data_IF_525702844116
#
_entry.id   IF_525702844116
#
_cell.length_a   1.000
_cell.length_b   1.000
_cell.length_c   1.000
_cell.angle_alpha   90.00
_cell.angle_beta   90.00
_cell.angle_gamma   90.00
#
_symmetry.space_group_name_H-M   'P 1'
#
loop_
_entity.id
_entity.type
_entity.pdbx_description
1 polymer ?
#
# COMPACT_ATOMS: atom_id res chain seq x y z
N UNK A 1 28.95 -0.53 15.12
CA UNK A 1 27.79 0.01 13.94
C UNK A 1 26.91 0.71 14.08
N UNK A 2 26.54 2.02 13.82
CA UNK A 2 25.33 2.98 13.91
C UNK A 2 23.85 2.32 13.40
N UNK A 3 22.95 2.67 14.05
CA UNK A 3 21.74 1.62 13.41
C UNK A 3 21.63 2.02 12.00
N UNK A 4 21.75 3.44 11.78
CA UNK A 4 21.40 3.63 10.44
C UNK A 4 22.29 2.73 9.17
N UNK A 5 23.70 3.20 9.44
CA UNK A 5 24.36 2.05 8.41
C UNK A 5 23.96 1.28 8.79
N UNK A 6 23.82 0.37 9.84
CA UNK A 6 23.03 -1.48 9.35
C UNK A 6 22.04 -1.33 8.52
N UNK A 7 20.99 -0.45 9.26
CA UNK A 7 19.53 -0.61 7.99
C UNK A 7 19.81 -0.31 6.45
N UNK A 8 21.09 0.71 6.20
CA UNK A 8 21.32 0.53 5.50
C UNK A 8 22.60 -0.74 4.44
N UNK A 9 22.92 -1.45 5.22
CA UNK A 9 23.62 -2.56 4.71
C UNK A 9 22.50 -3.58 4.65
N UNK A 10 21.83 -4.06 5.76
CA UNK A 10 20.19 -4.91 5.76
C UNK A 10 19.74 -4.57 4.19
N UNK A 11 19.19 -3.05 3.85
CA UNK A 11 18.93 -2.66 2.82
C UNK A 11 19.15 -3.36 1.36
N UNK A 12 20.96 -3.13 1.18
CA UNK A 12 21.66 -3.99 0.11
C UNK A 12 21.48 -5.32 0.06
N UNK A 13 21.27 -5.93 1.34
CA UNK A 13 21.57 -7.37 1.21
C UNK A 13 20.43 -7.73 0.98
N UNK A 14 19.11 -7.43 1.22
CA UNK A 14 17.35 -7.61 0.83
C UNK A 14 17.21 -7.32 -0.69
N UNK A 15 18.18 -6.27 -1.37
CA UNK A 15 18.05 -5.92 -2.82
C UNK A 15 18.67 -7.23 -3.15
N UNK A 16 19.49 -7.58 -2.94
CA UNK A 16 20.63 -8.78 -3.76
C UNK A 16 19.80 -10.11 -3.42
N UNK A 17 19.77 -10.46 -2.23
CA UNK A 17 19.48 -11.73 -2.22
C UNK A 17 17.87 -12.18 -2.33
N UNK A 18 16.75 -10.63 -2.23
CA UNK A 18 15.81 -10.85 -2.03
C UNK A 18 15.01 -11.51 -1.01
N UNK A 19 15.31 -12.24 -0.30
CA UNK A 19 15.32 -12.78 1.14
C UNK A 19 16.69 -12.94 1.77
N UNK A 20 16.01 -12.25 3.86
CA UNK A 20 16.92 -12.33 4.53
C UNK A 20 16.29 -13.15 5.83
N UNK A 21 17.13 -13.66 6.49
CA UNK A 21 16.56 -14.55 7.73
C UNK A 21 17.05 -13.61 9.25
N UNK A 22 16.48 -13.28 10.20
CA UNK A 22 16.31 -12.74 11.51
C UNK A 22 17.67 -13.01 11.92
N UNK A 23 18.11 -14.62 12.22
CA UNK A 23 19.02 -15.22 12.93
C UNK A 23 20.23 -14.88 11.88
N UNK A 24 20.37 -14.81 10.50
CA UNK A 24 21.60 -14.60 10.13
C UNK A 24 21.97 -12.94 10.55
N UNK A 25 21.08 -12.32 9.75
CA UNK A 25 21.37 -10.75 9.80
C UNK A 25 21.59 -10.46 11.57
N UNK A 26 21.54 -11.34 12.85
CA UNK A 26 21.84 -11.19 14.07
C UNK A 26 23.88 -11.33 14.00
N UNK A 27 23.70 -12.57 13.57
CA UNK A 27 25.09 -13.08 13.82
C UNK A 27 26.19 -12.12 13.03
N UNK A 28 25.72 -11.61 11.61
CA UNK A 28 26.62 -11.00 10.70
C UNK A 28 26.50 -9.37 11.38
N UNK A 29 25.69 -8.78 12.00
CA UNK A 29 26.26 -7.47 12.76
C UNK A 29 26.13 -7.28 13.89
N UNK A 30 26.57 -9.28 14.89
CA UNK A 30 26.80 -8.94 16.52
C UNK A 30 25.75 -8.09 17.02
N UNK A 31 24.14 -8.12 16.66
CA UNK A 31 23.05 -7.91 17.40
C UNK A 31 22.32 -8.96 17.74
N UNK A 32 21.68 -8.27 19.04
CA UNK A 32 19.97 -9.49 19.19
C UNK A 32 19.15 -9.25 17.97
N UNK A 33 18.51 -10.36 17.48
CA UNK A 33 17.37 -11.00 16.82
C UNK A 33 16.58 -9.76 17.20
N UNK A 34 15.96 -9.45 18.04
CA UNK A 34 15.11 -8.72 18.51
C UNK A 34 15.37 -7.12 17.78
N UNK A 35 16.71 -6.57 18.03
CA UNK A 35 17.05 -5.72 17.02
C UNK A 35 16.58 -5.96 15.85
N UNK A 36 17.40 -6.60 15.15
CA UNK A 36 16.94 -6.98 13.95
C UNK A 36 15.89 -7.07 13.12
N UNK A 37 14.89 -7.31 14.33
CA UNK A 37 13.20 -7.39 13.90
C UNK A 37 12.88 -5.91 14.15
N UNK A 38 13.17 -5.00 14.65
CA UNK A 38 13.14 -3.64 14.99
C UNK A 38 13.29 -3.02 13.42
N UNK A 39 14.60 -3.32 13.17
CA UNK A 39 14.88 -2.42 11.78
C UNK A 39 14.91 -2.56 10.55
N UNK A 40 13.96 -4.20 10.78
CA UNK A 40 13.21 -4.75 9.56
C UNK A 40 11.65 -4.03 9.20
N UNK A 41 11.24 -3.85 10.85
CA UNK A 41 10.14 -3.39 10.87
C UNK A 41 10.09 -1.39 10.31
N UNK A 42 11.04 -0.97 10.68
CA UNK A 42 11.48 0.24 10.18
C UNK A 42 11.90 0.34 8.65
N UNK A 43 12.64 -0.84 7.91
CA UNK A 43 12.12 -1.51 6.35
C UNK A 43 10.82 -1.59 5.72
N UNK A 44 10.00 -2.29 6.52
CA UNK A 44 8.76 -2.75 6.64
C UNK A 44 7.91 -1.32 5.93
N UNK A 45 7.94 -0.45 7.30
CA UNK A 45 7.52 1.09 7.38
C UNK A 45 7.82 1.81 6.35
N UNK A 46 8.92 1.45 5.42
CA UNK A 46 9.56 1.91 4.17
C UNK A 46 8.85 1.71 3.38
N UNK A 47 8.42 0.33 2.95
CA UNK A 47 7.55 -0.32 2.24
C UNK A 47 8.79 -1.03 1.31
N UNK A 48 9.98 -1.06 2.02
CA UNK A 48 10.99 -1.55 1.28
C UNK A 48 11.04 -3.27 1.11
N UNK A 49 10.37 -3.70 2.27
CA UNK A 49 10.48 -5.23 2.20
C UNK A 49 8.95 -5.43 2.86
N UNK A 50 8.74 -7.05 2.99
CA UNK A 50 7.64 -7.51 4.04
C UNK A 50 8.31 -8.48 4.74
N UNK A 51 7.75 -8.51 6.20
CA UNK A 51 8.71 -9.34 7.34
C UNK A 51 7.67 -10.67 6.89
N UNK A 52 8.42 -11.53 7.21
CA UNK A 52 7.99 -13.15 7.07
C UNK A 52 8.36 -13.96 8.35
N UNK A 53 7.82 -15.12 8.86
CA UNK A 53 8.19 -15.69 10.14
C UNK A 53 9.57 -16.49 10.02
N UNK A 54 10.36 -15.27 10.82
CA UNK A 54 11.64 -15.37 10.98
C UNK A 54 12.55 -14.57 9.90
N UNK A 55 11.75 -13.79 9.17
CA UNK A 55 13.20 -13.00 7.94
C UNK A 55 12.35 -12.12 7.24
N UNK A 56 12.64 -11.55 6.11
CA UNK A 56 12.06 -10.72 5.52
C UNK A 56 12.50 -10.94 3.59
N UNK A 57 11.30 -10.24 2.95
CA UNK A 57 11.31 -10.36 1.39
C UNK A 57 11.25 -9.16 0.99
N UNK A 58 12.14 -9.10 -0.07
CA UNK A 58 11.92 -7.65 -0.85
C UNK A 58 10.99 -7.51 -1.83
N UNK A 59 10.02 -6.18 -1.77
CA UNK A 59 8.98 -6.29 -2.23
C UNK A 59 9.35 -5.90 -3.45
N UNK A 60 8.41 -6.86 -4.01
CA UNK A 60 8.48 -6.58 -5.78
C UNK A 60 7.76 -5.63 -5.53
N UNK A 61 7.73 -5.44 -7.49
CA UNK A 61 6.83 -3.91 -7.55
C UNK A 61 5.36 -4.03 -8.03
N UNK A 62 4.66 -5.57 -7.78
CA UNK A 62 3.47 -6.18 -7.90
C UNK A 62 2.72 -6.03 -6.33
N UNK A 63 3.92 -6.60 -5.45
CA UNK A 63 3.60 -6.74 -3.57
C UNK A 63 3.55 -5.75 -3.02
N UNK A 64 4.67 -5.04 -3.37
CA UNK A 64 4.86 -3.54 -2.96
C UNK A 64 3.88 -2.62 -2.89
N UNK A 65 2.83 -2.58 -4.30
CA UNK A 65 1.59 -1.52 -4.78
C UNK A 65 0.36 -1.99 -3.50
N UNK A 66 0.50 -3.20 -3.54
CA UNK A 66 -0.92 -3.55 -2.62
C UNK A 66 -0.55 -3.61 -1.04
N UNK A 67 0.62 -3.57 -0.67
CA UNK A 67 1.36 -3.25 0.60
C UNK A 67 1.33 -1.76 1.04
N UNK A 68 1.69 -0.99 0.14
CA UNK A 68 1.44 0.16 0.10
C UNK A 68 0.14 1.10 -0.12
N UNK A 69 -0.66 0.48 -0.80
CA UNK A 69 -2.03 1.08 -0.96
C UNK A 69 -2.87 0.78 0.59
N UNK A 70 -2.80 -0.13 1.38
CA UNK A 70 -3.75 -0.85 2.66
C UNK A 70 -1.92 0.29 3.76
N UNK A 71 -1.14 0.14 3.67
CA UNK A 71 -0.28 1.31 4.93
C UNK A 71 -1.34 2.56 4.34
N UNK A 72 -0.87 3.00 2.92
CA UNK A 72 -1.82 4.65 2.60
C UNK A 72 -3.16 4.97 2.80
N UNK A 73 -3.86 3.93 3.04
CA UNK A 73 -5.30 3.76 3.74
C UNK A 73 -5.64 4.30 4.85
N UNK A 74 -4.24 3.35 5.80
CA UNK A 74 -4.76 4.02 7.13
C UNK A 74 -3.92 5.17 7.83
N UNK A 75 -3.05 5.54 7.04
CA UNK A 75 -2.57 6.97 7.25
C UNK A 75 -3.40 8.34 6.74
N UNK A 76 -3.52 8.98 7.97
CA UNK A 76 -4.50 10.58 7.56
C UNK A 76 -5.51 9.62 6.91
N UNK A 77 -6.32 8.97 7.71
CA UNK A 77 -7.65 8.43 7.57
C UNK A 77 -8.93 9.30 7.80
N UNK A 78 -8.69 9.80 8.42
CA UNK A 78 -10.06 10.79 9.09
C UNK A 78 -9.76 12.08 7.89
N UNK A 79 -8.48 12.73 7.46
CA UNK A 79 -8.54 13.64 6.84
C UNK A 79 -8.65 13.25 4.95
N UNK A 80 -8.57 12.08 5.05
CA UNK A 80 -9.43 11.79 3.68
C UNK A 80 -10.72 11.39 3.67
N UNK A 81 -10.83 10.95 4.71
CA UNK A 81 -12.86 10.78 4.89
C UNK A 81 -13.35 12.39 4.47
N UNK A 82 -12.40 13.39 5.23
CA UNK A 82 -13.17 14.88 4.97
C UNK A 82 -13.24 15.66 3.40
N UNK A 83 -11.61 14.85 3.04
CA UNK A 83 -11.82 15.37 1.26
C UNK A 83 -12.42 14.29 0.63
N UNK A 84 -13.10 13.03 0.93
CA UNK A 84 -14.02 12.53 -0.12
C UNK A 84 -15.60 13.30 0.51
N UNK A 85 -15.82 13.62 1.79
CA UNK A 85 -17.29 14.88 1.52
C UNK A 85 -17.02 15.86 0.94
N UNK A 86 -15.83 16.04 0.76
CA UNK A 86 -16.02 18.03 0.53
C UNK A 86 -15.88 17.61 -1.12
N UNK A 87 -15.37 16.36 -1.91
CA UNK A 87 -15.43 16.08 -3.36
C UNK A 87 -17.19 15.77 -3.33
N UNK A 88 -17.82 15.37 -2.75
CA UNK A 88 -19.26 15.17 -3.50
C UNK A 88 -20.26 15.96 -4.44
N UNK A 89 -19.94 17.23 -3.82
CA UNK A 89 -20.56 17.88 -4.44
C UNK A 89 -20.00 18.47 -5.86
N UNK A 90 -18.96 18.49 -6.11
CA UNK A 90 -18.63 18.30 -7.51
C UNK A 90 -18.85 17.31 -8.53
N UNK A 91 -19.18 16.01 -7.78
CA UNK A 91 -19.64 14.89 -8.53
C UNK A 91 -20.96 14.75 -8.72
N UNK A 92 -21.68 15.35 -7.83
CA UNK A 92 -23.45 14.98 -7.89
C UNK A 92 -23.69 14.90 -9.29
N UNK A 93 -23.43 15.90 -10.40
CA UNK A 93 -24.10 15.76 -11.27
C UNK A 93 -23.56 15.63 -12.52
N UNK A 94 -22.32 14.40 -12.09
CA UNK A 94 -21.51 13.64 -12.91
C UNK A 94 -21.78 12.33 -13.13
N UNK A 95 -22.14 11.95 -14.70
CA UNK A 95 -22.13 10.41 -14.90
C UNK A 95 -20.75 9.26 -15.00
N UNK A 96 -19.76 10.33 -15.49
CA UNK A 96 -18.35 9.54 -15.71
C UNK A 96 -17.28 10.21 -14.95
N UNK A 97 -16.64 9.35 -14.23
CA UNK A 97 -15.37 9.41 -13.77
C UNK A 97 -14.01 9.07 -13.97
N UNK A 98 -13.12 9.22 -13.78
CA UNK A 98 -12.08 8.31 -13.49
C UNK A 98 -11.22 8.37 -12.49
N UNK A 99 -10.40 7.69 -11.85
CA UNK A 99 -10.00 7.18 -10.31
C UNK A 99 -8.81 6.19 -10.79
N UNK A 100 -7.50 6.85 -9.69
CA UNK A 100 -6.45 6.47 -10.09
C UNK A 100 -6.47 5.09 -8.79
N UNK A 101 -5.10 4.36 -8.30
CA UNK A 101 -4.91 3.70 -7.01
C UNK A 101 -4.77 4.30 -5.95
N UNK A 102 -4.98 5.84 -5.66
CA UNK A 102 -4.57 6.29 -4.54
C UNK A 102 -5.37 5.71 -3.78
N UNK A 103 -5.20 5.68 -2.44
CA UNK A 103 -6.10 5.49 -1.05
C UNK A 103 -7.03 6.76 -0.87
N UNK A 104 -7.00 7.91 -1.42
CA UNK A 104 -8.20 8.93 -0.89
C UNK A 104 -8.80 8.81 -2.04
N UNK A 105 -8.75 8.73 -3.13
CA UNK A 105 -9.88 8.35 -3.96
C UNK A 105 -10.55 7.17 -3.68
N UNK A 106 -10.18 6.03 -3.12
CA UNK A 106 -10.96 4.99 -2.62
C UNK A 106 -11.88 5.39 -1.23
N UNK A 107 -11.73 6.18 -0.63
CA UNK A 107 -12.16 6.63 0.24
C UNK A 107 -13.81 7.79 -0.51
N UNK A 108 -13.56 8.43 -1.68
CA UNK A 108 -14.59 8.83 -2.36
C UNK A 108 -15.01 7.66 -3.00
N UNK A 109 -14.47 6.78 -3.52
CA UNK A 109 -15.36 5.85 -3.93
C UNK A 109 -16.35 4.90 -3.57
N UNK A 110 -16.05 4.66 -2.11
CA UNK A 110 -16.88 4.43 -1.20
C UNK A 110 -18.10 4.63 -0.83
N UNK A 111 -18.27 6.03 -0.99
CA UNK A 111 -19.17 7.57 -0.55
C UNK A 111 -20.51 7.43 -2.17
N UNK A 112 -19.87 6.81 -3.23
CA UNK A 112 -20.37 6.40 -4.48
C UNK A 112 -21.59 5.30 -4.74
N UNK A 113 -21.41 4.13 -3.42
CA UNK A 113 -21.64 2.80 -3.77
C UNK A 113 -22.90 2.84 -4.48
N UNK A 114 -23.85 3.53 -3.78
CA UNK A 114 -25.28 3.33 -4.17
C UNK A 114 -25.73 4.27 -4.93
N UNK A 115 -24.76 4.91 -6.28
CA UNK A 115 -24.99 5.19 -7.68
C UNK A 115 -24.98 4.52 -8.53
N UNK A 116 -26.49 4.52 -9.18
CA UNK A 116 -26.47 3.47 -10.41
C UNK A 116 -26.53 4.16 -12.07
N UNK A 117 -26.11 5.62 -11.95
CA UNK A 117 -26.02 6.33 -13.01
C UNK A 117 -24.40 6.48 -13.39
N UNK A 118 -23.50 6.29 -12.85
CA UNK A 118 -22.25 6.01 -12.24
C UNK A 118 -21.19 5.38 -13.31
N UNK A 119 -19.84 5.76 -14.19
CA UNK A 119 -19.02 4.91 -15.09
C UNK A 119 -18.09 5.28 -13.91
N UNK A 120 -16.97 5.07 -14.02
CA UNK A 120 -15.86 4.70 -13.16
C UNK A 120 -14.74 3.86 -13.94
N UNK A 121 -13.85 4.86 -14.80
CA UNK A 121 -12.82 4.33 -15.47
C UNK A 121 -11.95 4.26 -14.22
N UNK A 122 -11.11 3.23 -14.20
CA UNK A 122 -10.09 2.90 -13.01
C UNK A 122 -8.86 1.93 -13.43
N UNK A 123 -7.69 1.82 -13.04
CA UNK A 123 -6.64 0.98 -13.10
C UNK A 123 -6.49 -0.08 -11.81
N UNK A 124 -7.26 0.63 -11.08
CA UNK A 124 -6.90 0.18 -9.14
C UNK A 124 -7.93 -1.19 -9.02
N UNK A 125 -7.17 -2.67 -8.68
CA UNK A 125 -7.41 -3.90 -8.49
C UNK A 125 -8.61 -3.66 -7.13
N UNK A 126 -7.98 -2.49 -6.52
CA UNK A 126 -8.69 -2.50 -5.18
C UNK A 126 -10.25 -1.63 -5.22
N UNK A 127 -10.13 -0.77 -6.39
CA UNK A 127 -11.48 -0.22 -6.69
C UNK A 127 -12.31 -1.42 -6.98
N UNK A 128 -12.18 -2.17 -8.09
CA UNK A 128 -12.65 -3.95 -8.35
C UNK A 128 -13.54 -4.50 -7.09
N UNK A 129 -12.67 -4.67 -6.78
CA UNK A 129 -12.87 -5.53 -5.06
C UNK A 129 -13.83 -4.19 -4.32
N UNK A 130 -13.57 -3.34 -4.21
CA UNK A 130 -14.28 -2.90 -3.41
C UNK A 130 -15.87 -2.27 -3.99
N UNK A 131 -15.82 -2.08 -5.27
CA UNK A 131 -17.23 -1.98 -5.76
C UNK A 131 -18.30 -3.10 -6.53
N UNK A 132 -17.12 -4.40 -6.48
CA UNK A 132 -17.97 -5.56 -6.71
C UNK A 132 -19.30 -5.61 -6.74
N UNK A 133 -19.63 -4.93 -6.09
CA UNK A 133 -21.33 -5.81 -5.10
C UNK A 133 -22.21 -3.90 -5.16
N UNK A 134 -21.28 -3.15 -6.08
CA UNK A 134 -21.86 -1.51 -5.90
C UNK A 134 -23.02 -1.60 -7.13
N UNK A 135 -23.74 -0.87 -7.56
CA UNK A 135 -24.65 -0.10 -9.11
C UNK A 135 -23.81 0.59 -9.94
N UNK A 136 -22.08 0.80 -9.38
CA UNK A 136 -21.36 1.30 -10.40
C UNK A 136 -21.39 0.80 -11.74
N UNK A 137 -21.03 1.38 -12.88
CA UNK A 137 -20.50 0.45 -14.13
C UNK A 137 -18.78 0.49 -13.87
N UNK A 138 -18.15 -0.23 -13.41
CA UNK A 138 -16.28 0.17 -13.49
C UNK A 138 -16.06 -0.54 -15.17
N UNK A 139 -15.21 0.21 -15.16
CA UNK A 139 -14.34 -0.11 -16.63
C UNK A 139 -12.89 0.05 -16.01
N UNK A 140 -11.78 -1.36 -16.26
CA UNK A 140 -10.82 -1.02 -16.29
C UNK A 140 -10.10 -0.29 -17.91
N UNK A 141 -8.75 0.35 -17.26
CA UNK A 141 -8.29 0.93 -18.20
C UNK A 141 -6.67 -0.06 -18.62
N UNK A 142 -6.80 -1.23 -18.02
CA UNK A 142 -5.53 -2.49 -17.75
C UNK A 142 -4.87 -1.67 -17.20
N UNK A 143 -3.39 -2.51 -17.57
CA UNK A 143 -1.97 -2.13 -16.80
C UNK A 143 -1.56 -3.74 -16.75
N UNK A 144 -0.48 -3.64 -16.22
CA UNK A 144 0.93 -5.26 -15.93
C UNK A 144 0.74 -4.80 -14.04
#
# INVERSE_FOLDING_TARGET
>A
MAAKDRIQAIKQMVANDKKVAVSNLSSIFQVTEETIRRDLEKLEDEGFLTRTYGGAVLNTTALSDNIHFYKRAKSFFEEKQIIARNALPFIKNKTTMAADSSSTAMELLKLLKERNDLTLLTNSAEAFHELAQSEINVVSTGGE
#
